data_IF_930935525034
#
_entry.id   IF_930935525034
#
_cell.length_a   1.000
_cell.length_b   1.000
_cell.length_c   1.000
_cell.angle_alpha   90.00
_cell.angle_beta   90.00
_cell.angle_gamma   90.00
#
_symmetry.space_group_name_H-M   'P 1'
#
loop_
_entity.id
_entity.type
_entity.pdbx_description
1 polymer ?
#
# COMPACT_ATOMS: atom_id res chain seq x y z
N UNK A 1 -18.35 -7.13 15.28
CA UNK A 1 -18.45 -6.12 14.72
C UNK A 1 -18.99 -4.39 14.65
N UNK A 2 -20.48 -4.96 14.12
CA UNK A 2 -21.12 -3.20 14.21
C UNK A 2 -20.50 -2.29 15.61
N UNK A 3 -20.53 -2.96 17.08
CA UNK A 3 -20.68 -2.04 18.02
C UNK A 3 -19.21 -1.94 18.21
N UNK A 4 -18.29 -1.77 17.56
CA UNK A 4 -16.60 -1.34 17.73
C UNK A 4 -16.66 -0.14 16.49
N UNK A 5 -17.96 -0.70 15.15
CA UNK A 5 -17.57 0.57 14.02
C UNK A 5 -17.90 1.67 15.10
N UNK A 6 -19.39 1.56 15.48
CA UNK A 6 -20.15 2.37 16.19
C UNK A 6 -19.12 3.45 17.47
N UNK A 7 -18.50 2.62 18.05
CA UNK A 7 -17.48 3.19 19.04
C UNK A 7 -16.31 3.92 18.63
N UNK A 8 -15.43 3.51 17.48
CA UNK A 8 -14.78 4.31 16.68
C UNK A 8 -15.59 5.43 16.06
N UNK A 9 -16.31 5.43 15.35
CA UNK A 9 -17.42 6.69 14.90
C UNK A 9 -17.80 7.83 15.67
N UNK A 10 -18.57 7.15 17.33
CA UNK A 10 -18.56 8.01 18.06
C UNK A 10 -17.14 9.30 19.16
N UNK A 11 -16.19 8.05 19.03
CA UNK A 11 -14.92 8.50 19.44
C UNK A 11 -14.41 10.08 18.53
N UNK A 12 -14.34 9.33 17.10
CA UNK A 12 -14.26 11.01 16.07
C UNK A 12 -15.45 11.68 16.00
N UNK A 13 -16.34 11.38 16.31
CA UNK A 13 -17.53 12.68 16.18
C UNK A 13 -16.97 13.50 17.81
N UNK A 14 -16.90 12.86 18.26
CA UNK A 14 -16.50 13.60 19.89
C UNK A 14 -15.14 14.27 19.73
N UNK A 15 -13.89 13.77 18.93
CA UNK A 15 -13.03 14.88 18.64
C UNK A 15 -13.13 15.39 18.13
N UNK A 16 -13.77 15.50 17.22
CA UNK A 16 -14.22 16.66 16.07
C UNK A 16 -15.41 17.54 16.88
N UNK A 17 -16.27 17.64 17.60
CA UNK A 17 -16.56 18.40 18.63
C UNK A 17 -15.92 19.23 19.69
N UNK A 18 -15.28 18.67 20.12
CA UNK A 18 -14.12 18.92 21.33
C UNK A 18 -13.51 20.02 20.58
N UNK A 19 -12.51 19.88 19.34
CA UNK A 19 -11.96 20.64 18.44
C UNK A 19 -12.67 21.63 18.12
N UNK A 20 -13.81 21.64 17.30
CA UNK A 20 -14.89 23.09 17.59
C UNK A 20 -14.92 23.60 18.63
N UNK A 21 -15.41 23.25 20.06
CA UNK A 21 -15.28 23.84 21.08
C UNK A 21 -14.35 24.57 21.60
N UNK A 22 -13.24 24.02 21.22
CA UNK A 22 -12.04 24.62 21.84
C UNK A 22 -11.07 25.64 21.00
N UNK A 23 -11.05 25.21 19.78
CA UNK A 23 -10.14 25.96 19.12
C UNK A 23 -10.78 27.63 18.47
N UNK A 24 -12.05 27.83 18.66
CA UNK A 24 -12.65 29.12 18.23
C UNK A 24 -11.82 29.59 16.84
N UNK A 25 -11.83 28.66 15.96
CA UNK A 25 -11.20 28.92 14.81
C UNK A 25 -12.51 28.01 13.67
N UNK A 26 -12.54 28.58 12.44
CA UNK A 26 -13.31 28.25 11.35
C UNK A 26 -12.97 26.74 10.88
N UNK A 27 -13.04 25.44 10.72
CA UNK A 27 -12.73 24.57 10.28
C UNK A 27 -12.40 24.89 8.92
N UNK A 28 -11.80 25.60 8.42
CA UNK A 28 -11.19 25.32 6.95
C UNK A 28 -10.05 24.96 7.05
N UNK A 29 -9.16 24.63 8.11
CA UNK A 29 -8.24 24.17 7.85
C UNK A 29 -8.04 22.60 7.36
N UNK A 30 -9.48 22.10 8.49
CA UNK A 30 -9.64 20.20 8.29
C UNK A 30 -10.56 20.15 6.67
N UNK A 31 -10.74 21.38 5.98
CA UNK A 31 -11.63 21.33 4.71
C UNK A 31 -10.38 20.78 3.53
N UNK A 32 -9.40 20.89 3.78
CA UNK A 32 -8.37 20.49 2.83
C UNK A 32 -7.50 19.77 3.11
N UNK A 33 -7.25 18.49 2.21
CA UNK A 33 -6.35 17.42 2.92
C UNK A 33 -5.67 17.69 1.39
N UNK A 34 -3.84 17.36 1.85
CA UNK A 34 -3.60 17.26 0.41
C UNK A 34 -3.49 15.97 -0.07
N UNK A 35 -3.51 15.69 -1.49
CA UNK A 35 -4.00 14.47 -2.22
C UNK A 35 -3.03 14.09 -3.41
N UNK A 36 -2.52 13.16 -3.44
CA UNK A 36 -1.21 12.82 -4.34
C UNK A 36 -2.17 11.51 -5.27
N UNK A 37 -1.17 11.37 -6.25
CA UNK A 37 -1.06 10.53 -7.46
C UNK A 37 0.03 9.73 -7.34
N UNK A 38 -0.30 8.23 -8.13
CA UNK A 38 0.65 7.20 -8.12
C UNK A 38 0.39 6.58 -9.09
N UNK A 39 1.18 5.86 -9.71
CA UNK A 39 0.60 4.90 -10.83
C UNK A 39 1.99 4.04 -11.23
N UNK A 40 1.56 3.38 -11.55
CA UNK A 40 3.38 2.06 -12.15
C UNK A 40 3.69 2.79 -13.71
N UNK A 41 4.94 3.14 -13.26
CA UNK A 41 5.52 3.44 -14.33
C UNK A 41 5.93 2.50 -15.32
N UNK A 42 5.10 1.75 -16.33
CA UNK A 42 5.22 0.48 -16.71
C UNK A 42 5.30 1.08 -18.24
N UNK A 43 4.65 2.20 -18.67
CA UNK A 43 4.96 2.55 -20.27
C UNK A 43 5.90 3.40 -20.59
N UNK A 44 7.67 3.33 -20.72
CA UNK A 44 8.50 4.47 -20.11
C UNK A 44 8.18 5.59 -21.32
N UNK A 45 7.71 4.79 -22.80
CA UNK A 45 7.37 6.42 -23.57
C UNK A 45 6.76 7.72 -23.10
N UNK A 46 5.43 7.17 -22.31
CA UNK A 46 4.40 7.49 -21.47
C UNK A 46 5.33 8.31 -20.48
N UNK A 47 6.22 8.04 -19.93
CA UNK A 47 6.85 8.74 -18.18
C UNK A 47 8.06 9.33 -19.09
N UNK A 48 8.90 8.89 -19.88
CA UNK A 48 9.33 10.08 -20.67
C UNK A 48 8.94 11.74 -21.35
N UNK A 49 7.59 10.87 -21.72
CA UNK A 49 7.21 12.19 -22.48
C UNK A 49 6.41 13.12 -21.30
N UNK A 50 6.21 12.39 -19.75
CA UNK A 50 6.00 13.67 -18.79
C UNK A 50 7.36 14.07 -17.50
N UNK A 51 8.36 13.46 -18.39
CA UNK A 51 9.43 13.53 -17.49
C UNK A 51 10.59 14.99 -17.89
N UNK A 52 10.41 16.19 -16.75
CA UNK A 52 10.96 17.27 -17.02
C UNK A 52 11.95 18.16 -15.76
N UNK A 53 13.27 18.73 -16.20
CA UNK A 53 13.74 19.44 -15.21
C UNK A 53 12.84 20.29 -15.01
N UNK A 54 12.33 21.21 -13.64
CA UNK A 54 11.51 21.69 -12.75
C UNK A 54 12.48 23.33 -12.92
N UNK A 55 11.61 24.44 -12.55
CA UNK A 55 12.18 25.61 -12.47
C UNK A 55 12.99 25.46 -10.60
N UNK A 56 13.76 26.32 -10.51
CA UNK A 56 14.35 26.17 -9.62
C UNK A 56 15.10 25.07 -9.12
N UNK A 57 15.47 24.06 -9.19
CA UNK A 57 15.78 22.98 -8.82
C UNK A 57 16.68 21.92 -9.95
N UNK A 58 17.88 21.46 -10.31
CA UNK A 58 18.90 20.62 -10.75
C UNK A 58 18.24 19.21 -11.08
N UNK A 59 17.01 19.18 -10.52
CA UNK A 59 16.79 17.62 -10.04
C UNK A 59 15.60 17.63 -11.45
N UNK A 60 15.57 16.13 -12.12
CA UNK A 60 14.41 15.57 -12.77
C UNK A 60 13.43 15.17 -12.24
N UNK A 61 12.08 15.27 -12.89
CA UNK A 61 10.96 14.94 -12.06
C UNK A 61 10.32 14.10 -13.23
N UNK A 62 9.70 13.18 -12.65
CA UNK A 62 8.14 12.59 -13.60
C UNK A 62 7.49 13.49 -13.03
N UNK A 63 6.75 14.60 -14.11
CA UNK A 63 5.51 15.23 -13.70
C UNK A 63 4.00 14.52 -14.14
N UNK A 64 3.95 13.05 -14.55
CA UNK A 64 2.91 12.58 -15.01
C UNK A 64 2.58 12.45 -13.78
N UNK A 65 3.11 11.71 -12.49
CA UNK A 65 2.32 11.35 -10.86
C UNK A 65 3.27 11.87 -10.15
N UNK A 66 2.50 11.83 -8.87
CA UNK A 66 3.96 12.09 -7.26
C UNK A 66 4.78 11.08 -7.07
N UNK A 67 3.98 10.04 -7.58
CA UNK A 67 4.77 8.55 -6.67
C UNK A 67 4.51 7.53 -7.37
N UNK A 68 5.38 7.63 -8.77
CA UNK A 68 5.93 6.27 -9.75
C UNK A 68 6.10 5.01 -8.61
N UNK A 69 5.72 4.01 -9.24
CA UNK A 69 6.15 2.57 -8.82
C UNK A 69 6.55 1.67 -9.66
N UNK A 70 7.39 0.98 -9.68
CA UNK A 70 7.91 -0.44 -10.44
C UNK A 70 7.17 -1.44 -9.92
N UNK A 71 6.38 -2.29 -10.66
CA UNK A 71 5.77 -3.24 -10.18
C UNK A 71 6.98 -4.41 -10.60
N UNK A 72 6.22 -5.69 -9.95
CA UNK A 72 7.15 -6.74 -9.59
C UNK A 72 7.67 -7.54 -10.57
N UNK A 73 6.85 -7.35 -12.45
CA UNK A 73 7.27 -7.90 -13.82
C UNK A 73 8.32 -7.41 -14.22
N UNK A 74 8.45 -6.08 -13.75
CA UNK A 74 9.43 -4.78 -14.14
C UNK A 74 10.37 -4.95 -13.32
N UNK A 75 10.53 -5.25 -12.26
CA UNK A 75 11.80 -5.23 -10.97
C UNK A 75 13.17 -6.71 -11.30
N UNK A 76 13.32 -6.53 -12.14
CA UNK A 76 14.76 -6.94 -12.21
C UNK A 76 16.38 -6.34 -12.51
N UNK A 77 17.31 -7.50 -12.42
CA UNK A 77 18.41 -6.93 -12.56
C UNK A 77 18.79 -6.43 -13.85
N UNK A 78 19.23 -5.10 -14.41
CA UNK A 78 19.15 -4.73 -15.92
C UNK A 78 17.92 -4.40 -16.71
N UNK A 79 16.86 -3.99 -15.68
CA UNK A 79 15.80 -3.67 -16.20
C UNK A 79 15.99 -2.13 -16.38
N UNK A 80 15.28 -1.66 -17.17
CA UNK A 80 15.03 0.13 -18.21
C UNK A 80 14.28 0.63 -16.85
N UNK A 81 12.87 0.13 -16.62
CA UNK A 81 12.21 0.63 -15.61
C UNK A 81 13.20 1.16 -14.21
N UNK A 82 14.38 0.43 -13.87
CA UNK A 82 15.49 0.59 -12.98
C UNK A 82 15.65 2.03 -12.73
N UNK A 83 16.34 1.71 -14.10
CA UNK A 83 17.37 2.68 -14.36
C UNK A 83 16.66 4.26 -14.69
N UNK A 84 15.19 4.02 -15.75
CA UNK A 84 14.20 5.43 -15.76
C UNK A 84 14.33 5.92 -14.12
N UNK A 85 14.03 5.01 -13.41
CA UNK A 85 13.42 5.29 -12.01
C UNK A 85 14.25 5.75 -11.19
N UNK A 86 15.58 5.39 -11.38
CA UNK A 86 17.09 6.02 -10.80
C UNK A 86 17.16 7.02 -10.95
N UNK A 87 16.63 7.84 -12.01
CA UNK A 87 17.29 9.16 -13.03
C UNK A 87 16.40 10.28 -12.76
N UNK A 88 14.96 9.76 -12.10
CA UNK A 88 13.83 10.72 -11.71
C UNK A 88 14.22 10.88 -10.20
N UNK A 89 13.45 12.24 -9.66
CA UNK A 89 13.54 12.69 -8.29
C UNK A 89 12.34 12.14 -7.24
N UNK A 90 11.74 12.13 -8.17
CA UNK A 90 10.25 11.88 -7.03
C UNK A 90 10.36 10.41 -5.99
N UNK A 91 9.45 10.66 -5.04
CA UNK A 91 9.24 9.51 -4.38
C UNK A 91 9.20 8.07 -4.86
N UNK A 92 9.83 7.13 -5.52
CA UNK A 92 9.90 5.50 -6.07
C UNK A 92 9.59 4.50 -5.33
N UNK A 93 8.17 3.89 -5.46
CA UNK A 93 7.64 2.21 -4.53
C UNK A 93 8.57 1.57 -5.70
N UNK A 94 8.75 0.31 -5.15
CA UNK A 94 9.15 -1.47 -5.65
C UNK A 94 8.00 -2.23 -4.98
N UNK A 95 7.66 -2.74 -6.01
CA UNK A 95 6.79 -3.53 -5.71
C UNK A 95 7.68 -4.88 -5.08
N UNK A 96 7.57 -5.88 -4.83
CA UNK A 96 7.92 -7.35 -3.95
C UNK A 96 7.50 -8.17 -3.61
N UNK A 97 7.98 -9.33 -4.14
CA UNK A 97 6.88 -10.45 -4.06
C UNK A 97 7.83 -11.52 -2.79
N UNK A 98 7.32 -12.95 -2.59
CA UNK A 98 7.55 -13.65 -1.43
C UNK A 98 9.29 -14.28 -2.01
N UNK A 99 8.92 -14.12 -3.12
CA UNK A 99 10.27 -14.49 -3.84
C UNK A 99 12.02 -13.34 -3.65
N UNK A 100 11.46 -12.55 -3.14
CA UNK A 100 12.29 -11.56 -3.14
C UNK A 100 13.34 -12.03 -2.04
N UNK A 101 14.90 -11.81 -2.73
CA UNK A 101 15.89 -12.22 -2.15
C UNK A 101 16.70 -11.12 -1.09
N UNK A 102 17.21 -11.35 0.16
CA UNK A 102 17.88 -10.52 1.00
C UNK A 102 19.09 -9.29 0.11
N UNK A 103 19.78 -10.05 -0.32
CA UNK A 103 20.76 -9.77 -1.04
C UNK A 103 20.69 -8.55 -2.64
N UNK A 104 19.36 -9.60 -3.29
CA UNK A 104 18.67 -8.81 -4.26
C UNK A 104 17.53 -7.34 -4.08
N UNK A 105 17.26 -7.41 -2.96
CA UNK A 105 17.05 -6.28 -2.53
C UNK A 105 17.70 -4.93 -2.13
N UNK A 106 19.11 -5.49 -1.37
CA UNK A 106 20.01 -4.84 -0.71
C UNK A 106 20.56 -3.49 -1.86
N UNK A 107 21.06 -4.36 -2.56
CA UNK A 107 21.60 -4.06 -4.09
C UNK A 107 20.78 -3.21 -4.58
N UNK A 108 19.53 -3.71 -4.82
CA UNK A 108 17.87 -2.17 -5.54
C UNK A 108 18.08 -1.33 -4.56
N UNK A 109 17.99 -1.12 -3.32
CA UNK A 109 18.31 -0.38 -2.47
C UNK A 109 19.43 1.06 -2.74
N UNK A 110 20.18 0.28 -2.82
CA UNK A 110 21.47 1.33 -3.07
C UNK A 110 22.12 1.62 -4.98
N UNK A 111 20.93 0.56 -5.67
CA UNK A 111 21.08 1.54 -6.88
C UNK A 111 19.87 2.57 -6.83
N UNK A 112 18.56 2.42 -6.53
CA UNK A 112 17.35 3.24 -6.33
C UNK A 112 18.30 4.54 -5.61
N UNK A 113 18.91 4.54 -4.75
CA UNK A 113 18.62 5.29 -3.43
C UNK A 113 20.19 5.41 -3.29
N UNK A 114 21.32 6.14 -3.30
CA UNK A 114 22.37 5.95 -3.59
C UNK A 114 23.17 7.14 -2.34
N UNK A 115 22.36 8.08 -2.29
CA UNK A 115 22.65 8.96 -0.98
C UNK A 115 21.53 8.07 -0.04
N UNK A 116 20.95 7.12 0.24
CA UNK A 116 20.66 6.88 1.20
C UNK A 116 19.15 7.84 1.98
N UNK A 117 18.97 8.07 1.08
CA UNK A 117 18.09 9.95 1.38
C UNK A 117 16.62 8.91 1.78
N UNK A 118 16.10 9.25 3.38
CA UNK A 118 15.10 8.96 3.92
C UNK A 118 13.66 9.38 3.27
N UNK A 119 12.50 8.68 3.30
CA UNK A 119 11.35 8.83 2.41
C UNK A 119 11.58 8.45 0.64
N UNK A 120 12.80 8.43 0.33
CA UNK A 120 12.94 8.42 -1.40
C UNK A 120 12.26 6.98 -1.98
N UNK A 121 12.91 5.82 -1.11
CA UNK A 121 12.02 4.78 -1.28
C UNK A 121 11.22 4.02 -0.70
N UNK A 122 9.74 3.56 -1.45
CA UNK A 122 8.80 2.47 -0.47
C UNK A 122 9.15 1.38 -1.29
N UNK A 123 9.27 0.58 -0.04
CA UNK A 123 9.15 -0.94 -0.25
C UNK A 123 7.29 -1.93 -0.10
N UNK A 124 6.72 -1.89 -1.38
CA UNK A 124 5.47 -2.45 -1.09
C UNK A 124 5.75 -3.78 -1.24
N UNK A 125 5.68 -4.50 -0.42
CA UNK A 125 5.22 -5.83 -0.32
C UNK A 125 3.95 -6.59 -0.90
N UNK A 126 4.35 -7.88 -1.41
CA UNK A 126 2.94 -8.45 -1.55
C UNK A 126 3.04 -9.99 -1.65
N UNK A 127 3.12 -10.26 -0.27
CA UNK A 127 3.93 -11.76 0.07
C UNK A 127 3.02 -12.49 0.13
N UNK A 128 1.38 -12.13 0.04
CA UNK A 128 0.60 -13.59 0.27
C UNK A 128 0.51 -13.64 1.71
N UNK A 129 -0.33 -13.78 2.37
CA UNK A 129 -1.31 -14.69 3.72
C UNK A 129 -0.03 -15.94 3.96
N UNK A 130 -0.19 -16.83 3.11
CA UNK A 130 0.44 -18.11 3.53
C UNK A 130 1.98 -18.09 3.32
N UNK A 131 2.73 -16.79 2.84
CA UNK A 131 4.02 -16.78 2.97
C UNK A 131 4.71 -15.46 3.78
N UNK A 132 3.80 -14.83 4.23
CA UNK A 132 4.57 -13.57 5.29
C UNK A 132 5.34 -13.61 5.97
N UNK A 133 5.20 -14.66 7.17
CA UNK A 133 5.74 -14.46 8.35
C UNK A 133 7.17 -15.42 7.85
N UNK A 134 6.91 -15.97 6.92
CA UNK A 134 8.30 -16.87 6.89
C UNK A 134 9.65 -15.94 5.82
N UNK A 135 8.99 -15.15 5.03
CA UNK A 135 9.39 -14.15 4.09
C UNK A 135 9.84 -12.58 4.60
N UNK A 136 8.94 -12.00 5.05
CA UNK A 136 8.88 -10.45 5.25
C UNK A 136 10.25 -10.46 6.16
N UNK A 137 10.21 -11.30 7.74
CA UNK A 137 11.47 -11.07 8.46
C UNK A 137 12.75 -10.32 7.94
N UNK A 138 13.33 -11.91 7.25
CA UNK A 138 14.73 -11.71 6.91
C UNK A 138 14.96 -10.57 5.35
N UNK A 139 14.11 -9.71 4.87
CA UNK A 139 13.79 -8.84 3.98
C UNK A 139 13.96 -7.74 5.33
N UNK A 140 13.52 -7.18 6.22
CA UNK A 140 13.66 -6.47 6.67
C UNK A 140 14.88 -6.15 8.01
N UNK A 141 15.26 -7.32 8.24
CA UNK A 141 16.85 -7.45 8.93
C UNK A 141 17.62 -6.96 8.24
N UNK A 142 17.46 -7.84 6.78
CA UNK A 142 18.80 -7.30 5.96
C UNK A 142 18.95 -5.83 5.91
N UNK A 143 17.65 -5.31 5.57
CA UNK A 143 17.50 -3.73 5.38
C UNK A 143 18.05 -2.88 6.42
N UNK A 144 18.11 -3.16 7.81
CA UNK A 144 18.22 -2.64 9.12
C UNK A 144 19.51 -2.80 9.46
N UNK A 145 20.12 -4.25 8.61
CA UNK A 145 21.60 -4.37 9.29
C UNK A 145 22.42 -3.96 7.95
N UNK A 146 22.11 -3.47 7.17
CA UNK A 146 22.97 -2.50 6.20
C UNK A 146 22.54 -1.33 6.29
N UNK A 147 21.84 -0.42 7.05
CA UNK A 147 21.71 0.64 7.31
C UNK A 147 21.00 1.58 6.00
N UNK A 148 19.81 0.77 5.55
CA UNK A 148 19.38 1.41 4.57
C UNK A 148 18.10 1.55 4.90
N UNK A 149 17.68 3.22 4.69
CA UNK A 149 16.42 3.65 4.56
C UNK A 149 15.61 3.68 3.07
N UNK A 150 13.92 2.93 3.81
CA UNK A 150 13.03 2.88 3.38
C UNK A 150 11.79 2.79 3.74
N UNK A 151 10.73 3.44 3.65
CA UNK A 151 9.49 2.84 4.39
C UNK A 151 8.25 1.55 4.04
N UNK A 152 8.23 0.98 4.46
CA UNK A 152 7.55 0.09 4.30
C UNK A 152 6.35 0.06 4.10
N UNK A 153 5.64 -0.78 3.03
CA UNK A 153 4.03 -0.70 2.34
C UNK A 153 3.76 -2.03 2.24
N UNK A 154 2.16 -2.40 2.63
CA UNK A 154 1.74 -3.37 2.90
C UNK A 154 0.94 -3.49 1.10
N UNK A 155 1.24 -4.28 0.61
CA UNK A 155 0.17 -4.23 -0.54
C UNK A 155 -0.40 -6.27 -0.33
N UNK A 156 -1.64 -6.41 0.64
CA UNK A 156 -2.43 -7.55 1.15
C UNK A 156 -3.01 -7.78 -0.36
N UNK A 157 -3.03 -7.20 -1.18
CA UNK A 157 -3.83 -7.40 -2.64
C UNK A 157 -3.44 -8.67 -3.63
N UNK A 158 -2.55 -8.42 -4.11
CA UNK A 158 -1.64 -8.92 -5.28
C UNK A 158 -0.69 -10.36 -4.55
N UNK A 159 -0.93 -10.44 -3.37
CA UNK A 159 -0.39 -11.63 -2.78
C UNK A 159 -1.23 -12.95 -2.76
N UNK A 160 -3.14 -12.51 -2.48
CA UNK A 160 -3.34 -13.26 -2.39
C UNK A 160 -4.72 -13.37 -3.50
N UNK A 161 -4.62 -13.46 -4.78
CA UNK A 161 -5.44 -13.42 -5.66
C UNK A 161 -5.67 -15.04 -5.90
N UNK A 162 -6.94 -15.42 -6.03
CA UNK A 162 -7.18 -16.95 -6.06
C UNK A 162 -8.47 -16.89 -7.09
N UNK A 163 -8.40 -18.02 -7.68
CA UNK A 163 -9.74 -18.40 -8.69
C UNK A 163 -10.81 -19.29 -8.08
N UNK A 164 -11.80 -18.67 -8.50
CA UNK A 164 -13.24 -18.95 -7.33
C UNK A 164 -13.64 -20.21 -7.93
N UNK A 165 -14.56 -21.16 -7.37
CA UNK A 165 -15.38 -22.25 -8.32
C UNK A 165 -15.70 -21.85 -9.58
N UNK A 166 -15.95 -20.63 -9.93
CA UNK A 166 -16.70 -20.67 -11.31
C UNK A 166 -15.35 -20.31 -11.86
N UNK A 167 -14.56 -20.21 -11.84
CA UNK A 167 -13.48 -19.80 -13.03
C UNK A 167 -12.82 -18.18 -12.36
N UNK A 168 -13.36 -17.15 -12.23
CA UNK A 168 -13.15 -16.30 -11.79
C UNK A 168 -12.32 -15.84 -10.89
N UNK A 169 -11.16 -14.53 -10.59
CA UNK A 169 -10.43 -14.34 -10.11
C UNK A 169 -11.55 -13.56 -9.25
N UNK A 170 -10.94 -13.78 -7.64
CA UNK A 170 -11.19 -13.35 -6.66
C UNK A 170 -10.32 -12.96 -5.68
N UNK A 171 -10.59 -12.58 -4.06
CA UNK A 171 -9.56 -12.17 -3.28
C UNK A 171 -10.25 -12.42 -1.86
N UNK A 172 -9.89 -13.37 -0.78
CA UNK A 172 -10.93 -13.34 0.14
C UNK A 172 -10.53 -12.51 1.16
N UNK A 173 -11.28 -11.56 1.57
CA UNK A 173 -11.43 -10.38 2.39
C UNK A 173 -10.30 -11.07 3.47
N UNK A 174 -11.07 -12.03 4.31
CA UNK A 174 -9.85 -12.57 5.34
C UNK A 174 -8.67 -13.07 4.94
N UNK A 175 -7.95 -13.07 3.78
CA UNK A 175 -6.82 -13.35 3.68
C UNK A 175 -5.82 -12.40 3.61
N UNK A 176 -6.95 -10.92 2.93
CA UNK A 176 -6.32 -9.64 2.70
C UNK A 176 -5.86 -8.78 4.25
N UNK A 177 -6.96 -9.14 4.97
CA UNK A 177 -6.60 -8.77 6.27
C UNK A 177 -5.46 -9.40 7.34
N UNK A 178 -5.60 -10.76 6.96
CA UNK A 178 -4.59 -11.58 7.73
C UNK A 178 -3.30 -11.58 7.42
N UNK A 179 -3.05 -11.23 5.97
CA UNK A 179 -1.77 -10.71 5.79
C UNK A 179 -1.75 -9.29 6.05
N UNK A 180 -2.09 -8.48 6.27
CA UNK A 180 -2.20 -6.75 6.65
C UNK A 180 -1.83 -6.88 8.91
N UNK A 181 -2.43 -7.61 9.51
CA UNK A 181 -1.99 -7.88 10.77
C UNK A 181 -1.25 -8.51 10.89
N UNK A 182 -0.24 -9.58 10.14
CA UNK A 182 0.69 -10.26 9.98
C UNK A 182 1.92 -9.14 9.72
N UNK A 183 1.70 -8.10 8.61
CA UNK A 183 2.40 -7.24 8.84
C UNK A 183 2.82 -6.45 9.79
N UNK A 184 2.02 -6.12 10.51
CA UNK A 184 1.68 -5.64 11.55
C UNK A 184 2.73 -5.95 12.98
N UNK A 185 2.27 -6.98 12.86
CA UNK A 185 2.92 -8.08 14.14
C UNK A 185 4.27 -7.95 13.80
N UNK A 186 4.95 -8.41 12.24
CA UNK A 186 6.08 -8.63 11.93
C UNK A 186 6.97 -7.56 12.26
N UNK A 187 6.30 -6.25 11.79
CA UNK A 187 6.98 -4.89 12.02
C UNK A 187 7.65 -4.87 13.21
N UNK A 188 6.39 -4.75 14.47
CA UNK A 188 6.34 -4.45 15.38
C UNK A 188 7.40 -5.13 16.55
N UNK A 189 7.24 -6.51 16.01
CA UNK A 189 8.47 -7.59 17.01
C UNK A 189 9.66 -7.11 16.47
N UNK A 190 9.66 -6.85 14.70
CA UNK A 190 11.38 -6.57 14.65
C UNK A 190 11.75 -5.19 14.93
N UNK A 191 10.80 -4.26 15.54
CA UNK A 191 11.16 -2.85 16.14
C UNK A 191 11.70 -2.08 14.84
N UNK A 192 10.57 -2.20 13.35
CA UNK A 192 10.31 -1.50 12.49
C UNK A 192 9.22 -1.21 12.45
N UNK A 193 8.94 -0.21 11.38
CA UNK A 193 7.59 0.81 11.26
C UNK A 193 7.02 0.14 9.92
N UNK A 194 5.71 -0.50 9.95
CA UNK A 194 4.80 -0.35 8.72
C UNK A 194 4.52 0.96 8.44
N UNK A 195 4.81 1.79 7.60
CA UNK A 195 4.42 3.08 6.91
C UNK A 195 3.28 3.35 5.85
N UNK A 196 2.82 2.09 5.64
CA UNK A 196 1.64 2.19 4.86
C UNK A 196 0.96 1.01 4.61
N UNK A 197 -0.01 1.39 3.85
CA UNK A 197 -1.00 0.21 2.90
C UNK A 197 -1.36 0.50 1.27
N UNK A 198 -1.37 -0.34 0.53
CA UNK A 198 -1.37 -0.20 -1.04
C UNK A 198 -2.98 -1.34 -1.11
N UNK A 199 -3.62 -0.64 -1.42
CA UNK A 199 -5.02 -1.07 -1.94
C UNK A 199 -5.49 -1.09 -3.44
N UNK A 200 -6.34 -2.14 -3.51
CA UNK A 200 -7.41 -1.77 -5.01
C UNK A 200 -8.48 -1.67 -4.13
N UNK A 201 -9.39 -0.03 -4.99
CA UNK A 201 -10.57 -0.39 -4.38
C UNK A 201 -11.25 0.71 -5.21
N UNK A 202 -12.90 0.16 -4.65
CA UNK A 202 -13.23 1.23 -5.93
C UNK A 202 -14.92 1.42 -4.57
N UNK A 203 -14.97 3.27 -4.87
CA UNK A 203 -16.51 3.69 -4.31
C UNK A 203 -17.80 3.01 -4.65
N UNK A 204 -17.97 1.93 -5.75
CA UNK A 204 -18.90 0.98 -6.40
C UNK A 204 -19.22 0.07 -5.76
N UNK A 205 -20.74 -0.20 -5.63
CA UNK A 205 -20.89 -1.59 -4.69
C UNK A 205 -20.98 -2.30 -5.79
N UNK A 206 -19.59 -3.16 -5.95
CA UNK A 206 -19.27 -4.33 -6.95
C UNK A 206 -18.84 -5.98 -5.87
N UNK A 207 -19.12 -6.95 -6.60
CA UNK A 207 -18.74 -8.38 -6.02
C UNK A 207 -17.52 -9.01 -6.65
N UNK A 208 -16.76 -8.04 -6.38
CA UNK A 208 -15.40 -8.73 -6.84
C UNK A 208 -14.48 -9.83 -5.80
N UNK A 209 -14.14 -9.23 -4.95
CA UNK A 209 -13.40 -9.74 -3.74
C UNK A 209 -14.78 -10.92 -2.80
N UNK A 210 -14.58 -11.82 -2.13
CA UNK A 210 -15.74 -12.30 -1.50
C UNK A 210 -14.99 -12.44 0.50
N UNK A 211 -16.02 -12.18 1.30
CA UNK A 211 -16.49 -11.82 2.14
C UNK A 211 -16.62 -10.81 2.76
N UNK A 212 -16.03 -10.20 4.12
CA UNK A 212 -15.74 -9.08 4.66
C UNK A 212 -17.50 -8.73 5.23
N UNK A 213 -17.66 -7.17 5.60
CA UNK A 213 -19.01 -7.13 6.04
C UNK A 213 -20.37 -7.06 5.24
N UNK A 214 -19.65 -7.14 3.64
CA UNK A 214 -20.84 -7.38 2.44
C UNK A 214 -21.37 -8.94 2.50
N UNK A 215 -20.36 -9.50 3.51
CA UNK A 215 -21.30 -11.06 3.05
C UNK A 215 -20.91 -11.51 1.26
N UNK A 216 -20.41 -11.18 0.88
CA UNK A 216 -19.93 -11.27 -0.77
C UNK A 216 -19.54 -12.27 -1.08
N UNK A 217 -20.24 -13.97 -1.43
CA UNK A 217 -20.23 -14.95 -1.69
C UNK A 217 -20.13 -15.33 -3.02
N UNK A 218 -18.87 -16.61 -3.20
CA UNK A 218 -18.30 -16.78 -4.53
C UNK A 218 -20.11 -17.03 -5.89
N UNK A 219 -20.76 -17.26 -5.16
CA UNK A 219 -22.15 -17.17 -6.03
C UNK A 219 -22.44 -15.80 -6.62
N UNK A 220 -22.10 -15.07 -5.87
CA UNK A 220 -22.20 -13.22 -6.12
C UNK A 220 -21.51 -12.62 -7.19
N UNK A 221 -20.20 -13.30 -7.30
CA UNK A 221 -19.37 -12.84 -8.07
C UNK A 221 -19.86 -12.46 -9.15
N UNK A 222 -20.45 -12.90 -10.02
CA UNK A 222 -21.29 -12.77 -11.62
C UNK A 222 -22.20 -11.17 -11.82
N UNK A 223 -23.02 -10.95 -10.34
CA UNK A 223 -23.32 -9.95 -10.23
C UNK A 223 -23.12 -8.70 -10.57
N UNK A 224 -22.20 -7.90 -10.01
CA UNK A 224 -21.34 -7.08 -10.22
C UNK A 224 -19.85 -7.07 -10.54
N UNK A 225 -19.32 -7.80 -11.62
CA UNK A 225 -17.84 -7.74 -11.37
C UNK A 225 -17.68 -6.61 -12.67
N UNK A 226 -16.83 -5.89 -12.42
CA UNK A 226 -16.75 -4.78 -13.20
C UNK A 226 -15.33 -4.40 -13.36
N UNK A 227 -14.38 -4.84 -12.81
CA UNK A 227 -13.10 -4.84 -12.81
C UNK A 227 -12.56 -5.72 -14.13
N UNK A 228 -11.88 -4.49 -15.20
CA UNK A 228 -11.04 -5.33 -16.13
C UNK A 228 -9.71 -6.46 -16.25
N UNK A 229 -9.07 -6.19 -14.96
CA UNK A 229 -7.62 -7.04 -14.37
C UNK A 229 -8.04 -7.78 -13.12
N UNK A 230 -7.97 -7.32 -11.71
CA UNK A 230 -7.71 -7.94 -10.99
C UNK A 230 -9.21 -7.44 -9.84
N UNK A 231 -9.83 -7.98 -9.18
CA UNK A 231 -10.62 -8.27 -8.31
C UNK A 231 -10.76 -6.89 -6.84
N UNK A 232 -11.45 -6.06 -6.61
CA UNK A 232 -10.75 -5.04 -6.04
C UNK A 232 -11.85 -4.86 -4.65
N UNK A 233 -11.81 -4.14 -3.52
CA UNK A 233 -12.76 -3.99 -2.62
C UNK A 233 -13.66 -3.04 -2.92
N UNK A 234 -14.53 -3.26 -2.49
CA UNK A 234 -15.90 -2.71 -2.73
C UNK A 234 -15.81 -1.66 -1.27
N UNK A 235 -17.01 -0.68 -1.66
CA UNK A 235 -17.26 0.18 -0.64
C UNK A 235 -17.20 0.30 0.91
N UNK A 236 -17.63 -0.74 1.11
CA UNK A 236 -18.18 -1.44 2.90
C UNK A 236 -16.98 -1.87 2.81
N UNK A 237 -15.94 -3.01 2.57
CA UNK A 237 -15.27 -3.98 2.83
C UNK A 237 -13.97 -2.61 2.25
N UNK A 238 -13.85 -1.52 1.76
CA UNK A 238 -12.52 -0.06 2.19
C UNK A 238 -13.01 0.48 3.16
N UNK A 239 -14.06 0.74 4.05
CA UNK A 239 -14.34 0.87 5.40
C UNK A 239 -14.09 0.38 6.27
N UNK A 240 -14.12 -1.29 6.38
CA UNK A 240 -14.09 -1.99 7.07
C UNK A 240 -12.30 -2.23 7.32
N UNK A 241 -11.98 -2.47 5.90
CA UNK A 241 -10.08 -2.26 6.29
C UNK A 241 -9.68 -1.28 7.07
N UNK A 242 -10.28 0.23 6.56
CA UNK A 242 -9.68 1.09 7.08
C UNK A 242 -9.85 1.33 8.94
N UNK A 243 -10.82 0.87 8.79
CA UNK A 243 -11.38 0.96 10.74
C UNK A 243 -10.22 -0.13 11.41
N UNK A 244 -10.10 -2.09 10.64
CA UNK A 244 -9.32 -3.07 11.28
C UNK A 244 -8.03 -2.59 11.55
N UNK A 245 -7.67 -1.62 10.15
CA UNK A 245 -6.25 -0.45 10.22
C UNK A 245 -5.86 0.09 11.79
N UNK A 246 -7.03 1.16 11.91
CA UNK A 246 -7.06 1.68 12.74
C UNK A 246 -7.17 1.28 14.02
N UNK A 247 -7.62 0.23 14.74
CA UNK A 247 -8.37 -0.79 15.27
C UNK A 247 -6.64 -1.79 16.23
N UNK A 248 -6.02 -2.36 15.07
CA UNK A 248 -4.66 -2.98 14.98
C UNK A 248 -3.53 -1.99 15.56
N UNK A 249 -3.83 -0.52 15.11
CA UNK A 249 -2.70 0.41 15.86
C UNK A 249 -2.80 1.15 17.18
N UNK A 250 -4.16 0.90 17.38
CA UNK A 250 -4.36 1.10 19.10
C UNK A 250 -3.97 -0.24 19.50
N UNK A 251 -3.84 -1.44 19.71
CA UNK A 251 -3.51 -2.35 20.01
C UNK A 251 -2.14 -2.56 20.00
N UNK A 252 -1.54 -2.09 19.00
CA UNK A 252 -0.21 -1.98 19.25
C UNK A 252 0.32 -1.08 20.03
N UNK A 253 0.05 0.04 19.94
CA UNK A 253 0.43 1.40 21.03
C UNK A 253 0.17 0.68 22.53
N UNK A 254 -0.72 -0.06 22.82
CA UNK A 254 -0.82 -0.11 23.96
C UNK A 254 0.13 -1.37 24.43
N UNK A 255 0.61 -1.67 24.24
CA UNK A 255 1.95 -2.79 24.44
C UNK A 255 3.57 -2.08 23.94
#
# INVERSE_FOLDING_TARGET
HIKSYQAIISKIREALRFAETVADYPIGGLNRVDFYTSHEALHLPYEEAFTREVPRSDNIYNLSTHFPWIGKRTLFKGSAHIEYMRGIRNPVGIKIGADMAPSDLLSLLRNLNPLNDPGRIVIITRMGVAKIESKLPGLIDAAQRAGLYALWCCDPMHGNTETASGGMKTRRFDNILAELEAAFDIHAGMKSVLGGVHFELTGEDVTECVGGASDVGEADLNLRYRSTVDPRLNAHQSLEMALRIAQKYQTLEQL
#
